data_IF_147990702197
#
_entry.id   IF_147990702197
#
_cell.length_a   1.000
_cell.length_b   1.000
_cell.length_c   1.000
_cell.angle_alpha   90.00
_cell.angle_beta   90.00
_cell.angle_gamma   90.00
#
_symmetry.space_group_name_H-M   'P 1'
#
loop_
_entity.id
_entity.type
_entity.pdbx_description
1 polymer ?
#
# COMPACT_ATOMS: atom_id res chain seq x y z
N UNK A 1 -23.09 -31.14 7.48
CA UNK A 1 -23.38 -29.95 7.91
C UNK A 1 -22.16 -29.51 8.21
N UNK A 2 -21.89 -28.38 7.09
CA UNK A 2 -20.32 -27.77 7.79
C UNK A 2 -19.43 -28.51 6.75
N UNK A 3 -19.45 -28.84 5.89
CA UNK A 3 -18.23 -29.45 4.69
C UNK A 3 -18.23 -28.20 3.91
N UNK A 4 -18.80 -26.55 3.87
CA UNK A 4 -18.61 -25.80 3.06
C UNK A 4 -17.87 -24.31 3.71
N UNK A 5 -17.05 -25.15 5.09
CA UNK A 5 -16.57 -23.95 5.43
C UNK A 5 -14.82 -24.05 5.75
N UNK A 6 -14.14 -23.15 4.94
CA UNK A 6 -12.58 -23.09 4.45
C UNK A 6 -12.46 -23.60 5.53
N UNK A 7 -10.44 -24.19 5.83
CA UNK A 7 -9.87 -24.93 6.81
C UNK A 7 -9.37 -23.70 7.18
N UNK A 8 -8.95 -22.30 6.92
CA UNK A 8 -8.73 -21.35 7.19
C UNK A 8 -9.90 -20.39 8.35
N UNK A 9 -11.63 -20.81 7.76
CA UNK A 9 -12.23 -19.93 8.92
C UNK A 9 -12.46 -21.20 9.66
N UNK A 10 -12.58 -22.18 9.51
CA UNK A 10 -12.33 -22.97 10.81
C UNK A 10 -11.58 -22.74 12.06
N UNK A 11 -10.34 -22.99 11.30
CA UNK A 11 -8.95 -22.52 12.53
C UNK A 11 -9.30 -21.23 13.24
N UNK A 12 -9.90 -20.45 12.78
CA UNK A 12 -10.29 -18.65 13.15
C UNK A 12 -11.23 -19.32 13.90
N UNK A 13 -12.26 -19.71 13.57
CA UNK A 13 -13.63 -19.49 14.29
C UNK A 13 -13.45 -20.86 15.11
N UNK A 14 -13.16 -21.50 15.42
CA UNK A 14 -13.03 -22.73 16.20
C UNK A 14 -12.14 -22.61 17.54
N UNK A 15 -11.19 -21.13 17.14
CA UNK A 15 -10.23 -20.94 18.44
C UNK A 15 -10.23 -19.35 18.89
N UNK A 16 -12.10 -19.01 18.26
CA UNK A 16 -12.21 -17.67 18.62
C UNK A 16 -11.62 -16.41 18.48
N UNK A 17 -10.54 -16.60 17.33
CA UNK A 17 -10.00 -15.53 16.58
C UNK A 17 -10.65 -14.56 15.77
N UNK A 18 -10.76 -12.81 16.21
CA UNK A 18 -12.05 -12.10 15.55
C UNK A 18 -11.17 -10.75 15.23
N UNK A 19 -9.87 -10.81 15.53
CA UNK A 19 -9.17 -9.15 15.13
C UNK A 19 -7.71 -9.78 16.04
N UNK A 20 -7.40 -8.83 16.99
CA UNK A 20 -6.42 -9.17 17.10
C UNK A 20 -5.98 -10.47 18.13
N UNK A 21 -4.43 -11.32 17.91
CA UNK A 21 -4.22 -12.05 17.97
C UNK A 21 -2.40 -11.69 18.45
N UNK A 22 -2.32 -13.17 19.74
CA UNK A 22 -0.94 -13.50 20.07
C UNK A 22 -0.20 -14.83 18.91
N UNK A 23 0.75 -14.63 18.70
CA UNK A 23 1.35 -15.98 18.24
C UNK A 23 2.30 -16.53 18.47
N UNK A 24 2.93 -17.82 18.25
CA UNK A 24 4.09 -18.43 18.70
C UNK A 24 4.76 -19.73 18.03
N UNK A 25 5.83 -19.87 17.57
CA UNK A 25 6.14 -20.48 16.52
C UNK A 25 7.92 -20.39 16.05
N UNK A 26 7.86 -20.87 15.18
CA UNK A 26 9.49 -20.78 14.31
C UNK A 26 9.76 -20.23 13.45
N UNK A 27 10.43 -18.97 13.75
CA UNK A 27 10.70 -17.37 12.76
C UNK A 27 11.61 -17.98 11.66
N UNK A 28 10.90 -17.56 10.14
CA UNK A 28 11.86 -18.12 9.27
C UNK A 28 11.88 -16.45 8.29
N UNK A 29 13.16 -16.33 8.28
CA UNK A 29 13.72 -15.03 7.36
C UNK A 29 13.48 -15.10 6.05
N UNK A 30 12.59 -14.73 4.90
CA UNK A 30 12.10 -15.00 3.64
C UNK A 30 12.49 -13.56 3.07
N UNK A 31 13.70 -13.06 2.74
CA UNK A 31 14.28 -11.99 1.87
C UNK A 31 13.71 -10.61 2.69
N UNK A 32 12.43 -10.13 2.26
CA UNK A 32 12.03 -8.99 2.23
C UNK A 32 10.73 -9.30 3.63
N UNK A 33 10.12 -10.55 4.20
CA UNK A 33 9.19 -10.73 4.88
C UNK A 33 9.63 -12.15 5.92
N UNK A 34 8.77 -12.11 7.04
CA UNK A 34 9.14 -13.28 8.05
C UNK A 34 8.13 -13.92 7.74
N UNK A 35 8.35 -15.29 7.78
CA UNK A 35 7.39 -16.49 8.13
C UNK A 35 7.54 -16.94 9.36
N UNK A 36 6.00 -17.60 9.91
CA UNK A 36 6.48 -18.42 10.75
C UNK A 36 5.67 -19.53 10.84
N UNK A 37 6.55 -20.36 10.88
CA UNK A 37 5.77 -21.88 10.98
C UNK A 37 5.87 -22.37 12.36
N UNK A 38 4.99 -23.57 11.91
CA UNK A 38 3.92 -23.97 13.33
C UNK A 38 3.39 -23.27 14.47
N UNK A 39 2.86 -22.31 13.77
CA UNK A 39 2.62 -21.11 14.36
C UNK A 39 0.83 -21.46 15.33
N UNK A 40 1.03 -20.97 16.40
CA UNK A 40 0.09 -21.09 17.83
C UNK A 40 -0.74 -19.82 17.60
N UNK A 41 -2.09 -19.62 17.65
CA UNK A 41 -2.51 -18.39 17.63
C UNK A 41 -3.63 -18.61 18.89
N UNK A 42 -3.90 -17.65 19.55
CA UNK A 42 -4.65 -17.11 20.32
C UNK A 42 -5.29 -15.91 20.48
N UNK A 43 -6.49 -15.55 20.76
CA UNK A 43 -7.09 -14.33 21.08
C UNK A 43 -6.44 -13.18 21.67
N UNK A 44 -6.46 -11.99 21.57
CA UNK A 44 -5.72 -10.62 21.96
C UNK A 44 -6.87 -8.96 21.45
N UNK A 45 -6.30 -8.65 22.24
CA UNK A 45 -6.67 -7.03 22.47
C UNK A 45 -5.79 -6.36 21.62
N UNK A 46 -5.22 -6.77 21.23
CA UNK A 46 -3.84 -6.19 20.24
C UNK A 46 -4.76 -5.27 19.45
N UNK A 47 -4.71 -3.99 18.75
CA UNK A 47 -5.24 -3.21 17.92
C UNK A 47 -3.91 -2.84 17.42
N UNK A 48 -3.47 -3.23 15.99
CA UNK A 48 -2.04 -2.10 15.24
C UNK A 48 -2.39 -1.25 14.79
N UNK A 49 -2.05 0.03 15.35
CA UNK A 49 -2.04 1.49 14.73
C UNK A 49 -1.76 1.50 12.97
N UNK A 50 -2.63 1.55 12.15
CA UNK A 50 -2.61 1.16 10.44
C UNK A 50 -2.53 2.92 10.16
N UNK A 51 -1.50 2.88 9.20
CA UNK A 51 -0.78 3.71 8.49
C UNK A 51 -1.71 3.49 7.20
N UNK A 52 -2.71 4.59 6.60
CA UNK A 52 -3.74 4.42 5.78
C UNK A 52 -3.21 5.41 4.63
N UNK A 53 -2.99 5.01 3.30
CA UNK A 53 -3.29 6.00 2.18
C UNK A 53 -4.36 6.11 1.15
N UNK A 54 -5.24 7.14 0.57
CA UNK A 54 -6.01 7.20 -0.16
C UNK A 54 -5.47 7.41 -1.40
N UNK A 55 -5.81 6.97 -2.54
CA UNK A 55 -5.51 7.41 -3.65
C UNK A 55 -6.67 7.26 -4.78
N UNK A 56 -6.61 8.08 -6.14
CA UNK A 56 -7.74 8.46 -6.47
C UNK A 56 -6.80 8.53 -7.90
N UNK A 57 -7.90 7.89 -8.99
CA UNK A 57 -6.96 7.59 -10.64
C UNK A 57 -7.50 8.30 -11.56
N UNK A 58 -7.36 9.00 -12.33
CA UNK A 58 -8.27 10.11 -13.48
C UNK A 58 -7.83 9.43 -14.58
N UNK A 59 -8.54 9.23 -15.41
CA UNK A 59 -8.31 8.74 -17.16
C UNK A 59 -9.38 9.14 -17.73
N UNK A 60 -8.59 9.09 -19.50
CA UNK A 60 -9.88 9.35 -20.27
C UNK A 60 -10.90 8.56 -19.97
N UNK A 61 -12.28 8.44 -21.25
CA UNK A 61 -13.86 7.71 -20.77
C UNK A 61 -13.00 5.98 -21.36
N UNK A 62 -12.27 6.30 -22.17
CA UNK A 62 -11.91 4.60 -22.72
C UNK A 62 -10.51 4.29 -21.72
N UNK A 63 -10.42 4.51 -20.57
CA UNK A 63 -9.07 4.20 -19.68
C UNK A 63 -8.12 3.97 -20.80
N UNK A 64 -7.78 3.94 -21.61
CA UNK A 64 -6.34 4.33 -22.36
C UNK A 64 -5.39 5.07 -21.99
N UNK A 65 -5.52 6.18 -21.21
CA UNK A 65 -4.81 7.27 -21.10
C UNK A 65 -5.21 7.54 -19.72
N UNK A 66 -4.05 7.38 -19.11
CA UNK A 66 -3.85 8.24 -17.46
C UNK A 66 -3.50 10.05 -17.46
N UNK A 67 -4.41 10.60 -16.28
CA UNK A 67 -4.08 11.67 -16.42
C UNK A 67 -3.37 12.53 -15.03
N UNK A 68 -3.70 11.11 -14.35
CA UNK A 68 -2.77 11.43 -12.88
C UNK A 68 -3.40 10.79 -11.94
N UNK A 69 -2.88 10.36 -10.74
CA UNK A 69 -2.95 9.93 -9.62
C UNK A 69 -2.77 10.70 -8.42
N UNK A 70 -3.70 11.12 -7.44
CA UNK A 70 -3.74 11.68 -6.21
C UNK A 70 -3.74 11.21 -5.09
N UNK A 71 -2.68 11.06 -4.67
CA UNK A 71 -2.38 10.18 -3.10
C UNK A 71 -2.29 11.04 -1.93
N UNK A 72 -3.05 10.39 -0.85
CA UNK A 72 -3.66 11.24 0.22
C UNK A 72 -2.97 10.29 1.33
N UNK A 73 -2.59 11.38 2.86
CA UNK A 73 -2.73 10.20 3.90
C UNK A 73 -2.52 11.07 5.06
N UNK A 74 -1.81 11.13 6.17
CA UNK A 74 -2.33 12.35 7.19
C UNK A 74 -0.47 12.88 7.02
N UNK A 75 0.43 11.97 6.57
CA UNK A 75 2.18 12.55 6.46
C UNK A 75 1.88 13.37 4.99
N UNK A 76 1.07 12.92 3.95
CA UNK A 76 1.32 13.34 2.13
C UNK A 76 -0.08 13.81 1.71
N UNK A 77 0.18 14.61 1.03
CA UNK A 77 -1.08 15.33 -0.05
C UNK A 77 0.06 15.41 -1.42
N UNK A 78 -0.44 14.72 -2.39
CA UNK A 78 0.43 15.41 -3.66
C UNK A 78 -0.50 14.41 -4.96
N UNK A 79 -0.41 14.83 -5.73
CA UNK A 79 -0.82 14.76 -7.44
C UNK A 79 0.12 14.41 -8.37
N UNK A 80 0.16 13.49 -8.44
CA UNK A 80 1.44 13.05 -9.60
C UNK A 80 0.33 13.12 -11.10
N UNK A 81 0.74 14.38 -11.78
CA UNK A 81 0.09 14.62 -12.97
C UNK A 81 1.22 14.37 -14.46
N UNK A 82 0.81 13.93 -15.86
CA UNK A 82 0.99 13.96 -16.97
C UNK A 82 1.14 14.94 -17.31
N UNK A 83 2.26 15.21 -18.16
CA UNK A 83 2.28 16.21 -18.77
C UNK A 83 3.99 16.52 -19.29
N UNK A 84 4.26 17.23 -20.66
CA UNK A 84 5.19 17.56 -21.30
C UNK A 84 6.02 18.04 -20.87
N UNK A 85 7.49 17.75 -20.58
CA UNK A 85 9.06 17.98 -20.19
C UNK A 85 9.23 19.61 -20.64
N UNK A 86 8.30 20.36 -21.09
CA UNK A 86 8.78 21.69 -21.87
C UNK A 86 9.02 23.08 -20.94
N UNK A 87 7.75 22.80 -19.83
CA UNK A 87 7.47 23.79 -18.26
C UNK A 87 7.80 22.98 -17.32
N UNK A 88 8.42 22.36 -16.56
CA UNK A 88 7.86 21.50 -15.31
C UNK A 88 8.84 22.43 -14.29
N UNK A 89 8.27 23.46 -13.79
CA UNK A 89 8.67 24.25 -12.72
C UNK A 89 7.93 23.61 -11.55
N UNK A 90 8.82 22.61 -11.08
CA UNK A 90 8.34 21.67 -9.55
C UNK A 90 8.74 22.38 -8.30
N UNK A 91 8.89 23.56 -7.77
CA UNK A 91 8.66 23.59 -6.29
C UNK A 91 8.46 22.42 -5.31
N UNK A 92 9.16 21.93 -4.92
CA UNK A 92 8.52 21.29 -3.33
C UNK A 92 9.34 21.34 -2.01
N UNK A 93 9.16 21.67 -1.10
CA UNK A 93 10.12 21.05 -0.10
C UNK A 93 10.07 19.86 0.80
N UNK A 94 9.82 18.98 0.17
CA UNK A 94 9.80 17.46 1.09
C UNK A 94 10.44 16.28 0.44
N UNK A 95 11.21 15.61 0.83
CA UNK A 95 12.14 15.04 0.59
C UNK A 95 11.34 13.53 -0.05
N UNK A 96 10.53 12.73 0.18
CA UNK A 96 9.26 12.33 -0.75
C UNK A 96 9.54 12.40 -1.98
N UNK A 97 9.42 13.41 -2.49
CA UNK A 97 9.49 13.71 -4.26
C UNK A 97 10.85 13.39 -4.97
N UNK A 98 12.21 13.73 -4.45
CA UNK A 98 13.29 12.93 -5.07
C UNK A 98 13.17 11.88 -5.27
N UNK A 99 12.63 10.81 -4.46
CA UNK A 99 12.69 9.47 -4.61
C UNK A 99 11.75 8.97 -5.80
N UNK A 100 10.41 9.61 -5.64
CA UNK A 100 9.46 9.19 -7.04
C UNK A 100 10.13 10.01 -8.36
N UNK A 101 10.13 10.95 -8.38
CA UNK A 101 11.13 11.26 -9.58
C UNK A 101 12.49 10.90 -10.43
N UNK A 102 13.02 10.27 -9.30
CA UNK A 102 14.38 9.17 -9.85
C UNK A 102 13.40 7.71 -10.04
N UNK A 103 12.17 7.12 -9.56
CA UNK A 103 11.79 6.02 -9.97
C UNK A 103 11.05 6.13 -11.15
N UNK A 104 10.57 7.35 -11.72
CA UNK A 104 9.70 7.29 -12.94
C UNK A 104 11.06 7.39 -13.98
N UNK A 105 11.74 8.70 -13.68
CA UNK A 105 12.76 8.56 -14.76
C UNK A 105 13.18 7.48 -15.16
N UNK A 106 13.65 6.75 -14.61
CA UNK A 106 14.56 5.21 -14.56
C UNK A 106 13.59 4.49 -15.10
N UNK A 107 12.48 4.31 -15.37
CA UNK A 107 11.51 3.45 -16.19
C UNK A 107 10.86 3.90 -16.84
N UNK A 108 10.22 5.24 -17.63
CA UNK A 108 9.85 5.56 -18.75
C UNK A 108 9.91 6.92 -18.68
N UNK A 109 10.16 7.39 -20.45
CA UNK A 109 10.45 8.73 -20.81
C UNK A 109 9.22 9.44 -20.13
N UNK A 110 8.91 9.63 -19.27
CA UNK A 110 7.72 10.73 -18.97
C UNK A 110 8.16 11.49 -17.69
N UNK A 111 8.31 12.42 -17.54
CA UNK A 111 8.25 13.64 -16.41
C UNK A 111 6.80 13.69 -16.00
N UNK A 112 6.85 13.59 -14.85
CA UNK A 112 5.13 13.76 -13.68
C UNK A 112 5.67 14.76 -12.76
N UNK A 113 5.16 15.86 -13.36
CA UNK A 113 5.58 17.10 -12.16
C UNK A 113 4.19 17.03 -10.92
N UNK A 114 4.59 17.05 -9.77
CA UNK A 114 4.14 17.10 -8.82
C UNK A 114 3.82 18.14 -8.24
N UNK A 115 2.10 18.18 -8.36
CA UNK A 115 1.34 19.19 -7.38
C UNK A 115 1.24 18.91 -6.20
N UNK A 116 1.14 20.09 -5.11
CA UNK A 116 0.72 19.31 -3.65
C UNK A 116 -0.58 20.94 -3.55
N UNK A 117 -1.81 20.73 -2.51
CA UNK A 117 -2.75 21.21 -2.38
C UNK A 117 -2.20 21.77 -1.19
#
# INVERSE_FOLDING_TARGET
MEADIKPTDRFLMERFLTGGVTFQGELQERGQYKNLNNARLKPDDYRPVLNAISFDIETDYGVNHLYSIAIYSDKTSIVLMIGDDENCNVEAENEIKYELGNLFKMKNNYSLPLYKK
#
